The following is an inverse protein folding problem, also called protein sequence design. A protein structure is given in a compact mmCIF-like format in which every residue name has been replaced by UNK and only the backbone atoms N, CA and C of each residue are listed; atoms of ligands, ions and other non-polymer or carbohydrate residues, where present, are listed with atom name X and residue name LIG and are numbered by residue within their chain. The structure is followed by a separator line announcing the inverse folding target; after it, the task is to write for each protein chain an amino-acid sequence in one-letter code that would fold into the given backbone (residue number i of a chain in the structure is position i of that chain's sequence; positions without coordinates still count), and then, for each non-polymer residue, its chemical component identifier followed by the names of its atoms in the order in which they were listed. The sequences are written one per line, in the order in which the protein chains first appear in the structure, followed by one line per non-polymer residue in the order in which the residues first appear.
data_IF_036498456120
#
_entry.id   IF_036498456120
#
_cell.length_a   1.000
_cell.length_b   1.000
_cell.length_c   1.000
_cell.angle_alpha   90.00
_cell.angle_beta   90.00
_cell.angle_gamma   90.00
#
_symmetry.space_group_name_H-M   'P 1'
#
loop_
_entity.id
_entity.type
_entity.pdbx_description
1 polymer ?
#
# COMPACT_ATOMS: atom_id res chain seq x y z
N UNK A 1 28.37 -11.11 38.32
CA UNK A 1 26.91 -10.81 37.57
C UNK A 1 25.80 -10.27 38.19
N UNK A 2 25.48 -10.58 39.91
CA UNK A 2 24.64 -10.16 40.62
C UNK A 2 24.87 -8.42 40.97
N UNK A 3 26.05 -7.86 40.87
CA UNK A 3 26.17 -6.70 41.31
C UNK A 3 26.01 -5.62 39.98
N UNK A 4 26.08 -6.31 38.69
CA UNK A 4 25.69 -5.39 37.48
C UNK A 4 23.71 -5.61 37.64
N UNK A 5 23.13 -6.23 37.83
CA UNK A 5 22.16 -6.19 37.67
C UNK A 5 21.47 -5.22 38.79
N UNK A 6 22.36 -4.93 40.38
CA UNK A 6 21.66 -3.91 41.04
C UNK A 6 22.25 -2.54 40.66
N UNK A 7 22.89 -2.47 39.77
CA UNK A 7 23.48 -0.95 39.06
C UNK A 7 22.61 -0.93 38.03
N UNK A 8 22.08 -1.72 37.08
CA UNK A 8 20.52 -1.72 36.40
C UNK A 8 19.48 -0.76 36.91
N UNK A 9 18.83 -1.86 37.93
CA UNK A 9 17.99 -1.35 38.91
C UNK A 9 17.66 -0.17 39.48
N UNK A 10 19.27 0.73 39.97
CA UNK A 10 19.16 1.86 40.75
C UNK A 10 19.15 3.22 39.52
N UNK A 11 19.78 2.97 38.16
CA UNK A 11 19.88 3.79 37.41
C UNK A 11 18.60 3.76 36.65
N UNK A 12 17.21 3.43 36.78
CA UNK A 12 16.03 2.96 36.23
C UNK A 12 14.64 4.48 36.83
N UNK A 13 15.59 5.39 37.71
CA UNK A 13 14.10 5.95 38.27
C UNK A 13 14.72 7.53 37.91
N UNK A 14 14.59 8.12 36.57
CA UNK A 14 14.25 9.29 36.63
C UNK A 14 12.91 9.81 37.06
N UNK A 15 12.74 11.02 37.96
CA UNK A 15 11.76 11.76 38.20
C UNK A 15 11.26 12.50 36.89
N UNK A 16 10.59 12.10 36.14
CA UNK A 16 9.85 12.37 35.07
C UNK A 16 8.97 13.05 35.50
N UNK A 17 8.78 14.57 35.51
CA UNK A 17 7.43 15.47 35.57
C UNK A 17 6.71 14.87 34.87
N UNK A 18 5.95 13.75 34.52
CA UNK A 18 5.03 13.23 33.63
C UNK A 18 3.62 13.97 33.07
N UNK A 19 4.05 14.84 32.61
CA UNK A 19 3.26 15.76 31.72
C UNK A 19 2.65 14.86 30.99
N UNK A 20 1.15 14.16 31.20
CA UNK A 20 0.52 12.87 30.44
C UNK A 20 0.40 13.89 28.91
N UNK A 21 0.98 13.23 27.92
CA UNK A 21 0.50 13.60 26.72
C UNK A 21 -0.20 12.69 25.67
N UNK A 22 -0.96 13.38 25.19
CA UNK A 22 -2.35 12.19 24.26
C UNK A 22 -1.75 12.54 22.89
N UNK A 23 -1.07 11.47 22.00
CA UNK A 23 -1.25 11.36 20.96
C UNK A 23 -2.11 10.74 19.70
N UNK A 24 -2.62 11.38 18.86
CA UNK A 24 -3.11 10.98 18.12
C UNK A 24 -2.38 11.09 16.42
N UNK A 25 -2.75 9.70 15.62
CA UNK A 25 -2.57 9.58 14.29
C UNK A 25 -3.43 11.09 13.15
N UNK A 26 -2.61 11.76 12.69
CA UNK A 26 -3.13 12.73 11.81
C UNK A 26 -2.52 12.75 10.23
N UNK A 27 -1.42 11.42 10.03
CA UNK A 27 -1.20 10.92 8.91
C UNK A 27 -1.44 9.85 8.12
N UNK A 28 -0.98 9.68 6.81
CA UNK A 28 -1.46 8.47 6.04
C UNK A 28 0.14 7.61 6.61
N UNK A 29 -0.30 6.30 6.23
CA UNK A 29 1.31 5.37 6.56
C UNK A 29 2.16 5.82 5.34
N UNK A 30 2.91 5.97 5.61
CA UNK A 30 4.31 5.96 4.30
C UNK A 30 5.53 5.00 4.38
N UNK A 31 6.13 4.67 3.18
CA UNK A 31 7.50 3.91 3.57
C UNK A 31 8.90 5.19 4.73
N UNK A 32 9.21 4.52 5.45
CA UNK A 32 10.50 5.25 5.71
C UNK A 32 11.51 5.68 5.24
N UNK A 33 12.20 6.71 5.29
CA UNK A 33 13.20 7.13 4.16
C UNK A 33 14.43 5.80 4.79
N UNK A 34 15.65 5.33 3.67
CA UNK A 34 16.51 4.54 4.16
C UNK A 34 17.49 4.21 4.93
N UNK A 35 17.72 6.47 5.29
CA UNK A 35 18.44 6.60 6.59
C UNK A 35 18.02 6.47 7.89
N UNK A 36 16.18 6.23 7.67
CA UNK A 36 15.71 6.16 9.43
C UNK A 36 14.90 4.59 9.37
N UNK A 37 15.00 3.85 8.41
CA UNK A 37 14.78 2.59 8.62
C UNK A 37 15.29 1.71 9.80
N UNK A 38 16.35 2.06 10.93
CA UNK A 38 16.30 1.33 12.05
C UNK A 38 15.86 2.18 12.98
N UNK A 39 15.70 3.21 12.53
CA UNK A 39 14.49 3.47 13.93
C UNK A 39 12.96 2.98 14.49
N UNK A 40 12.72 3.32 15.97
CA UNK A 40 11.76 2.67 16.29
C UNK A 40 10.31 3.15 15.68
N UNK A 41 10.67 4.23 15.13
CA UNK A 41 9.15 4.11 14.83
C UNK A 41 9.07 4.02 13.57
N UNK A 42 9.81 3.02 13.10
CA UNK A 42 10.03 1.98 11.03
C UNK A 42 9.82 0.98 12.06
N UNK A 43 9.99 0.22 12.70
CA UNK A 43 9.79 -1.04 12.69
C UNK A 43 8.63 -1.42 13.22
N UNK A 44 8.15 -2.69 13.19
CA UNK A 44 8.66 -3.96 12.28
C UNK A 44 8.80 -4.07 10.50
N UNK A 45 7.56 -2.67 10.41
CA UNK A 45 7.33 -3.02 8.61
C UNK A 45 7.76 -1.89 7.78
N UNK A 46 8.62 -1.29 8.45
CA UNK A 46 9.36 -0.03 7.33
C UNK A 46 8.77 1.24 7.13
N UNK A 47 7.63 1.17 8.08
CA UNK A 47 6.28 2.45 7.96
C UNK A 47 5.98 3.02 8.89
N UNK A 48 5.98 3.89 8.48
CA UNK A 48 5.79 5.66 9.15
C UNK A 48 4.45 6.38 9.23
N UNK A 49 3.93 7.30 9.97
CA UNK A 49 2.69 8.04 10.43
C UNK A 49 2.80 9.04 11.19
N UNK A 50 2.62 10.51 10.32
CA UNK A 50 2.47 11.25 11.55
C UNK A 50 1.82 11.37 12.40
N UNK A 51 1.84 11.74 14.05
CA UNK A 51 1.02 11.69 15.15
C UNK A 51 1.10 13.15 15.62
N UNK A 52 -0.15 14.02 15.90
CA UNK A 52 0.10 14.98 17.05
C UNK A 52 -0.15 14.55 18.29
N UNK A 53 1.02 15.14 19.10
CA UNK A 53 1.05 14.94 21.01
C UNK A 53 0.59 16.35 21.05
N UNK A 54 -0.43 16.30 21.93
CA UNK A 54 -1.12 17.57 23.10
C UNK A 54 -0.83 16.87 24.68
N UNK A 55 -0.46 18.11 25.75
CA UNK A 55 -0.55 17.91 26.79
C UNK A 55 -2.58 17.32 27.46
N UNK A 56 -2.32 16.13 27.98
CA UNK A 56 -4.13 15.54 28.13
C UNK A 56 -4.66 16.55 28.34
N UNK A 57 -4.31 17.90 29.57
CA UNK A 57 -5.34 19.30 29.78
C UNK A 57 -5.47 20.13 28.78
N UNK A 58 -4.91 19.51 27.91
CA UNK A 58 -5.68 20.69 26.30
C UNK A 58 -6.99 20.12 25.90
N UNK A 59 -7.69 21.47 25.57
CA UNK A 59 -9.05 21.19 25.34
C UNK A 59 -8.78 20.43 23.80
N UNK A 60 -9.36 18.76 24.03
CA UNK A 60 -10.08 18.49 22.61
C UNK A 60 -10.61 18.72 22.31
N UNK A 61 -11.11 19.06 20.58
CA UNK A 61 -11.88 19.15 19.95
C UNK A 61 -12.98 18.41 20.15
N UNK A 62 -14.06 19.22 21.17
CA UNK A 62 -15.25 18.60 21.01
C UNK A 62 -16.00 17.53 19.55
N UNK A 63 -16.36 16.76 19.52
CA UNK A 63 -16.94 16.53 18.08
C UNK A 63 -18.20 17.81 18.01
N UNK A 64 -18.63 18.32 17.05
CA UNK A 64 -19.67 19.66 16.76
C UNK A 64 -20.86 18.54 17.26
N UNK A 65 -21.15 19.74 18.57
CA UNK A 65 -22.92 19.37 19.16
C UNK A 65 -23.34 19.76 17.72
N UNK A 66 -24.57 18.91 18.00
CA UNK A 66 -25.79 19.11 16.58
C UNK A 66 -26.47 20.43 17.47
N UNK A 67 -26.26 20.89 18.77
CA UNK A 67 -27.38 21.73 19.36
C UNK A 67 -27.07 22.86 19.43
N UNK A 68 -26.97 23.75 18.03
CA UNK A 68 -27.07 25.35 17.66
C UNK A 68 -28.16 25.33 18.16
N UNK A 69 -28.79 26.10 19.57
CA UNK A 69 -29.81 26.38 19.02
C UNK A 69 -30.25 27.68 18.15
N UNK A 70 -31.21 27.27 16.85
CA UNK A 70 -32.02 28.23 16.14
C UNK A 70 -31.30 29.54 16.68
N UNK A 71 -31.41 30.39 15.54
CA UNK A 71 -30.90 31.94 15.72
C UNK A 71 -32.26 32.19 15.86
N UNK A 72 -33.06 33.35 16.76
CA UNK A 72 -34.03 33.81 16.53
C UNK A 72 -34.62 34.36 15.51
N UNK A 73 -35.91 34.73 14.93
CA UNK A 73 -36.15 35.37 13.50
C UNK A 73 -35.94 36.91 13.47
N UNK A 74 -35.82 37.55 14.77
CA UNK A 74 -35.76 38.97 14.42
C UNK A 74 -34.67 39.88 15.12
N UNK A 75 -33.55 39.11 14.21
CA UNK A 75 -32.02 39.55 14.21
C UNK A 75 -32.25 40.77 12.87
N UNK A 76 -31.73 41.91 12.95
CA UNK A 76 -31.94 42.53 10.89
C UNK A 76 -30.83 42.28 11.11
N UNK A 77 -30.71 41.77 9.05
CA UNK A 77 -29.67 41.68 8.84
C UNK A 77 -28.21 42.87 8.25
N UNK A 78 -27.33 42.39 8.74
CA UNK A 78 -26.36 43.54 8.84
C UNK A 78 -26.16 44.01 7.04
N UNK A 79 -25.64 45.30 6.84
CA UNK A 79 -25.89 45.64 5.51
C UNK A 79 -24.47 45.14 4.54
N UNK A 80 -25.17 44.93 3.30
CA UNK A 80 -24.23 44.19 2.19
C UNK A 80 -23.12 45.25 2.03
N UNK A 81 -21.82 44.80 1.98
CA UNK A 81 -21.14 45.09 1.82
C UNK A 81 -20.11 44.51 0.56
N UNK A 82 -19.73 45.24 -0.03
CA UNK A 82 -19.45 44.96 -1.85
C UNK A 82 -18.46 43.71 -1.80
N UNK A 83 -18.13 43.44 -2.59
CA UNK A 83 -16.49 42.37 -3.35
C UNK A 83 -15.67 43.04 -4.09
N UNK A 84 -14.68 42.90 -2.93
CA UNK A 84 -12.86 42.97 -3.17
C UNK A 84 -11.91 42.43 -2.74
N UNK A 85 -11.65 41.50 -4.25
CA UNK A 85 -10.43 40.94 -4.12
C UNK A 85 -9.83 41.03 -3.12
N UNK A 86 -9.23 39.97 -2.47
CA UNK A 86 -7.70 39.24 -2.31
C UNK A 86 -7.80 38.03 -1.54
N UNK A 87 -6.98 37.23 -2.48
CA UNK A 87 -6.51 35.83 -2.58
C UNK A 87 -5.90 35.79 -0.96
N UNK A 88 -6.63 35.45 0.15
CA UNK A 88 -5.39 34.86 1.61
C UNK A 88 -5.08 33.75 0.77
N UNK A 89 -3.64 33.23 1.40
CA UNK A 89 -3.47 32.14 1.29
C UNK A 89 -4.48 31.46 2.35
N UNK A 90 -5.06 30.40 2.80
CA UNK A 90 -5.54 29.71 3.63
C UNK A 90 -5.19 29.34 4.90
N UNK A 91 -5.13 29.95 5.89
CA UNK A 91 -4.38 29.89 7.08
C UNK A 91 -4.18 28.46 7.44
N UNK A 92 -2.64 28.25 6.65
CA UNK A 92 -1.64 26.65 7.18
C UNK A 92 -2.30 26.67 9.25
N UNK A 93 -3.10 25.63 9.11
CA UNK A 93 -3.30 25.03 10.08
C UNK A 93 -2.48 25.20 11.20
N UNK A 94 -2.55 26.52 12.16
CA UNK A 94 -1.87 27.43 12.95
C UNK A 94 -1.82 25.76 14.40
N UNK A 95 -0.72 25.14 14.02
CA UNK A 95 -0.14 24.29 15.03
C UNK A 95 -0.73 24.63 17.03
N UNK A 96 -1.74 24.53 16.99
CA UNK A 96 -2.18 25.02 18.22
C UNK A 96 -0.86 24.95 19.37
N UNK A 97 -0.93 25.96 19.87
CA UNK A 97 0.23 25.91 20.81
C UNK A 97 0.54 24.49 21.74
N UNK A 98 1.61 24.51 21.56
CA UNK A 98 1.64 22.88 22.10
C UNK A 98 1.67 21.69 21.62
N UNK A 99 0.98 21.30 20.68
CA UNK A 99 0.98 20.57 19.61
C UNK A 99 2.45 19.98 18.90
N UNK A 100 2.92 18.83 19.18
CA UNK A 100 4.48 18.27 18.91
C UNK A 100 4.21 17.22 18.11
N UNK A 101 4.63 17.90 16.88
CA UNK A 101 4.75 16.81 15.41
C UNK A 101 5.34 15.36 16.30
N UNK A 102 5.09 14.22 15.78
CA UNK A 102 5.82 12.97 16.10
C UNK A 102 5.89 12.11 15.45
N UNK A 103 6.43 10.83 15.20
CA UNK A 103 6.10 9.76 14.29
C UNK A 103 6.25 8.63 15.02
N UNK A 104 5.31 7.50 14.70
CA UNK A 104 4.40 6.38 15.15
C UNK A 104 5.03 5.71 13.84
N UNK A 105 5.08 3.92 14.22
CA UNK A 105 5.10 3.11 13.35
C UNK A 105 3.53 2.37 12.84
N UNK A 106 3.45 2.28 11.88
CA UNK A 106 2.48 1.97 11.12
C UNK A 106 1.85 0.87 10.51
N UNK A 107 1.40 0.11 10.29
CA UNK A 107 1.41 -1.14 9.98
C UNK A 107 1.65 -1.23 8.16
N UNK A 108 1.21 -1.91 7.90
CA UNK A 108 1.45 -2.83 5.96
C UNK A 108 0.85 -2.24 5.43
N UNK A 109 1.49 -1.92 4.36
CA UNK A 109 0.82 -0.40 3.15
C UNK A 109 0.19 -1.63 2.23
N UNK A 110 -0.58 -2.39 2.03
CA UNK A 110 -1.39 -2.99 1.66
C UNK A 110 -1.44 -3.10 -0.19
N UNK A 111 -1.85 -2.08 -0.27
CA UNK A 111 -1.44 -1.25 -1.53
C UNK A 111 -0.18 -1.64 -2.53
N UNK A 112 0.46 -1.13 -1.69
CA UNK A 112 2.10 -1.16 -2.45
C UNK A 112 2.20 -2.54 -2.43
N UNK A 113 2.29 -3.32 -1.24
CA UNK A 113 2.70 -4.92 -0.93
C UNK A 113 1.90 -5.76 -2.69
N UNK A 114 0.50 -5.19 -3.07
CA UNK A 114 -0.10 -6.02 -3.81
C UNK A 114 0.15 -6.23 -5.00
N UNK A 115 1.28 -4.80 -5.38
CA UNK A 115 1.31 -4.13 -6.99
C UNK A 115 2.85 -5.49 -7.02
N UNK A 116 3.31 -5.22 -6.29
CA UNK A 116 5.14 -6.07 -5.73
C UNK A 116 4.54 -7.57 -6.06
N UNK A 117 3.59 -8.10 -5.96
CA UNK A 117 2.70 -9.56 -5.25
C UNK A 117 2.13 -9.95 -7.08
N UNK A 118 1.47 -8.91 -7.88
CA UNK A 118 1.37 -8.56 -9.06
C UNK A 118 2.00 -9.02 -10.07
N UNK A 119 3.15 -8.52 -9.85
CA UNK A 119 4.95 -8.68 -11.02
C UNK A 119 5.21 -10.43 -10.75
N UNK A 120 5.41 -10.56 -9.58
CA UNK A 120 5.89 -11.69 -9.53
C UNK A 120 5.21 -13.06 -9.92
N UNK A 121 3.55 -12.56 -9.69
CA UNK A 121 2.47 -13.65 -10.31
C UNK A 121 2.63 -13.49 -11.82
N UNK A 122 2.10 -12.52 -12.20
CA UNK A 122 2.88 -11.81 -13.71
C UNK A 122 4.26 -12.86 -14.23
N UNK A 123 4.81 -12.67 -13.85
CA UNK A 123 6.38 -13.02 -14.50
C UNK A 123 6.26 -14.87 -14.75
N UNK A 124 6.01 -15.49 -13.45
CA UNK A 124 5.81 -16.76 -13.42
C UNK A 124 5.13 -17.66 -14.58
N UNK A 125 3.65 -16.51 -14.30
CA UNK A 125 2.34 -16.85 -15.51
C UNK A 125 2.91 -16.62 -16.81
N UNK A 126 4.00 -15.60 -17.24
CA UNK A 126 4.41 -15.89 -18.97
C UNK A 126 5.49 -16.77 -18.90
N UNK A 127 5.91 -17.53 -18.05
CA UNK A 127 7.12 -18.38 -18.29
C UNK A 127 6.19 -19.59 -18.62
N UNK A 128 5.21 -19.98 -17.49
CA UNK A 128 4.24 -21.16 -17.87
C UNK A 128 3.63 -21.07 -19.27
N UNK A 129 2.76 -19.97 -19.88
CA UNK A 129 2.53 -19.75 -20.70
C UNK A 129 3.56 -20.06 -22.35
N UNK A 130 4.82 -19.63 -21.95
CA UNK A 130 6.35 -20.34 -22.62
C UNK A 130 5.98 -20.94 -22.91
N UNK A 131 6.13 -21.84 -21.39
CA UNK A 131 6.37 -23.56 -21.72
C UNK A 131 5.48 -24.63 -22.55
N UNK A 132 3.88 -24.04 -21.92
CA UNK A 132 2.94 -24.83 -22.50
C UNK A 132 3.13 -24.13 -24.08
N UNK A 133 3.21 -23.30 -24.65
CA UNK A 133 3.72 -22.96 -26.22
C UNK A 133 4.29 -23.90 -26.59
N UNK A 134 5.87 -24.26 -25.59
CA UNK A 134 6.74 -24.97 -26.32
C UNK A 134 6.13 -26.62 -26.38
N UNK A 135 5.54 -27.01 -25.33
CA UNK A 135 5.04 -28.01 -25.26
C UNK A 135 4.12 -28.87 -26.23
N UNK A 136 3.49 -27.76 -26.86
CA UNK A 136 2.51 -27.87 -27.60
C UNK A 136 2.89 -28.25 -29.27
N UNK A 137 4.13 -27.12 -29.38
CA UNK A 137 4.71 -27.10 -30.57
C UNK A 137 5.06 -27.93 -30.62
N UNK A 138 6.16 -28.70 -29.76
CA UNK A 138 6.77 -30.48 -29.25
C UNK A 138 6.00 -31.21 -29.78
N UNK A 139 4.71 -31.08 -29.58
CA UNK A 139 3.49 -32.35 -29.33
C UNK A 139 3.03 -32.20 -30.75
N UNK A 140 2.79 -31.58 -31.23
CA UNK A 140 2.48 -31.01 -32.50
C UNK A 140 3.65 -32.01 -33.85
N UNK A 141 4.90 -31.24 -33.63
CA UNK A 141 5.67 -31.50 -34.40
C UNK A 141 5.80 -33.18 -34.16
N UNK A 142 5.92 -34.11 -33.11
CA UNK A 142 6.13 -35.36 -32.42
C UNK A 142 4.87 -35.80 -33.42
N UNK A 143 3.55 -35.43 -33.42
CA UNK A 143 2.45 -35.71 -34.05
C UNK A 143 2.66 -36.33 -35.54
N UNK A 144 3.30 -34.76 -35.96
CA UNK A 144 3.58 -35.04 -37.29
C UNK A 144 4.25 -36.18 -38.32
N UNK A 145 5.66 -35.84 -37.16
CA UNK A 145 6.52 -37.04 -37.50
C UNK A 145 6.17 -38.37 -37.30
N UNK A 146 5.25 -38.69 -36.62
CA UNK A 146 4.87 -40.11 -36.26
C UNK A 146 3.59 -40.04 -37.75
N UNK A 147 3.06 -39.67 -37.80
CA UNK A 147 1.36 -39.33 -39.43
C UNK A 147 3.04 -39.73 -40.39
N UNK A 148 4.15 -39.16 -40.21
CA UNK A 148 4.65 -39.26 -41.57
C UNK A 148 5.34 -41.19 -41.59
N UNK A 149 5.85 -41.18 -40.70
CA UNK A 149 6.56 -42.64 -40.51
C UNK A 149 5.36 -43.34 -40.82
N UNK A 150 4.33 -43.09 -40.33
CA UNK A 150 3.04 -44.27 -41.03
C UNK A 150 2.72 -44.22 -42.11
N UNK A 151 2.30 -43.26 -42.92
CA UNK A 151 2.50 -42.70 -43.92
C UNK A 151 3.50 -43.57 -45.32
N UNK A 152 4.72 -43.49 -44.65
CA UNK A 152 5.57 -43.83 -45.43
C UNK A 152 5.91 -45.42 -45.39
N UNK A 153 5.39 -46.41 -44.19
CA UNK A 153 4.93 -47.59 -44.14
C UNK A 153 3.93 -47.97 -44.73
N UNK A 154 3.06 -47.11 -44.55
CA UNK A 154 1.71 -47.56 -45.68
C UNK A 154 1.47 -47.76 -46.65
N UNK A 155 2.49 -47.00 -47.35
CA UNK A 155 2.69 -46.47 -48.70
C UNK A 155 1.63 -45.76 -49.39
N UNK A 156 1.61 -44.56 -49.82
CA UNK A 156 0.60 -44.04 -50.78
C UNK A 156 0.29 -44.25 -51.67
N UNK A 157 -0.20 -45.32 -51.72
CA UNK A 157 -0.68 -46.11 -52.84
C UNK A 157 -1.05 -44.99 -54.14
N UNK A 158 -0.14 -44.66 -55.17
CA UNK A 158 0.10 -43.91 -56.40
C UNK A 158 -0.93 -44.25 -57.21
N UNK A 159 -2.19 -43.92 -57.15
CA UNK A 159 -3.39 -44.73 -57.85
C UNK A 159 -2.37 -44.84 -59.23
N UNK A 160 -3.23 -45.95 -59.40
CA UNK A 160 -2.97 -46.98 -60.83
C UNK A 160 -3.05 -46.05 -62.22
N UNK A 161 -2.04 -45.55 -62.63
CA UNK A 161 -2.58 -44.68 -64.06
C UNK A 161 -2.97 -45.87 -65.16
N UNK A 162 -4.62 -45.50 -64.90
CA UNK A 162 -5.35 -46.10 -65.91
C UNK A 162 -5.13 -46.82 -67.30
N UNK A 163 -4.61 -47.93 -67.26
CA UNK A 163 -4.43 -48.11 -68.79
C UNK A 163 -4.37 -49.84 -68.97
N UNK A 164 -5.33 -50.27 -68.17
CA UNK A 164 -5.49 -51.88 -68.47
C UNK A 164 -6.93 -52.63 -68.03
N UNK A 165 -7.78 -51.77 -68.54
CA UNK A 165 -9.40 -52.13 -68.92
C UNK A 165 -9.56 -52.27 -70.11
N UNK A 166 -8.88 -52.88 -70.91
CA UNK A 166 -9.77 -53.48 -72.63
C UNK A 166 -10.03 -55.12 -72.38
N UNK A 167 -10.89 -55.64 -72.37
CA UNK A 167 -11.87 -55.93 -73.61
C UNK A 167 -11.72 -57.37 -74.09
#
# INVERSE_FOLDING_TARGET
LLVCSLLYATLGRAAGNDTDLVCRPFGTCEPCPADALNEPFCQPFGNRRLMHCAPASAPSPSPPTPDAPNPDPDTPPPPPHEPGTAHRPAPDSEARPGEIPAWESCGRIVQKERADFYEFFACNFAIALVALVVLFARSKRLQAMHARQLAARIGLVRGIPGGWANG
#
